data_IF_792906262380
#
_entry.id   IF_792906262380
#
_cell.length_a   1.000
_cell.length_b   1.000
_cell.length_c   1.000
_cell.angle_alpha   90.00
_cell.angle_beta   90.00
_cell.angle_gamma   90.00
#
_symmetry.space_group_name_H-M   'P 1'
#
loop_
_entity.id
_entity.type
_entity.pdbx_description
1 polymer ?
#
# COMPACT_ATOMS: atom_id res chain seq x y z
N UNK A 1 1.93 -9.81 -34.83
CA UNK A 1 2.57 -10.48 -33.76
C UNK A 1 1.75 -9.83 -33.01
N UNK A 2 0.74 -10.15 -31.65
CA UNK A 2 0.32 -9.33 -30.74
C UNK A 2 0.13 -10.32 -29.32
N UNK A 3 0.86 -10.48 -28.72
CA UNK A 3 0.71 -11.04 -27.65
C UNK A 3 0.15 -10.45 -26.15
N UNK A 4 -1.38 -10.34 -26.14
CA UNK A 4 -2.18 -10.32 -25.16
C UNK A 4 -2.14 -11.26 -24.35
N UNK A 5 -2.67 -10.97 -23.39
CA UNK A 5 -2.91 -11.87 -21.85
C UNK A 5 -1.97 -11.23 -20.83
N UNK A 6 -2.41 -10.36 -20.26
CA UNK A 6 -1.89 -9.30 -19.06
C UNK A 6 -3.24 -10.05 -17.93
N UNK A 7 -2.84 -11.41 -17.53
CA UNK A 7 -3.76 -12.13 -16.33
C UNK A 7 -4.30 -11.71 -15.35
N UNK A 8 -5.62 -10.97 -15.68
CA UNK A 8 -6.40 -10.70 -13.97
C UNK A 8 -6.17 -11.81 -13.30
N UNK A 9 -5.43 -11.47 -12.31
CA UNK A 9 -5.15 -12.14 -10.95
C UNK A 9 -6.24 -11.91 -10.11
N UNK A 10 -7.21 -12.77 -9.70
CA UNK A 10 -8.37 -12.92 -8.53
C UNK A 10 -8.00 -11.68 -7.32
N UNK A 11 -8.61 -10.95 -6.84
CA UNK A 11 -8.56 -9.82 -6.14
C UNK A 11 -9.92 -10.76 -5.16
N UNK A 12 -9.92 -11.34 -4.20
CA UNK A 12 -10.30 -11.96 -2.90
C UNK A 12 -10.27 -10.93 -1.63
N UNK A 13 -10.72 -9.74 -1.53
CA UNK A 13 -10.70 -9.29 -0.33
C UNK A 13 -11.28 -9.90 0.83
N UNK A 14 -10.49 -10.19 1.60
CA UNK A 14 -10.52 -11.27 2.97
C UNK A 14 -10.73 -9.65 3.75
N UNK A 15 -11.44 -8.70 4.08
CA UNK A 15 -11.54 -7.91 5.68
C UNK A 15 -10.96 -8.66 6.60
N UNK A 16 -10.13 -7.69 7.52
CA UNK A 16 -9.79 -7.81 8.51
C UNK A 16 -9.76 -6.57 9.63
N UNK A 17 -10.02 -6.88 10.45
CA UNK A 17 -10.47 -5.62 11.38
C UNK A 17 -9.62 -5.23 12.15
N UNK A 18 -9.86 -4.04 12.09
CA UNK A 18 -8.78 -2.77 12.72
C UNK A 18 -8.36 -3.07 13.89
N UNK A 19 -6.80 -3.51 14.16
CA UNK A 19 -6.13 -3.78 15.40
C UNK A 19 -6.07 -2.06 16.14
N UNK A 20 -6.11 -2.18 17.48
CA UNK A 20 -5.92 -1.00 18.12
C UNK A 20 -4.55 -1.17 18.62
N UNK A 21 -3.49 0.37 18.80
CA UNK A 21 -2.00 0.22 18.75
C UNK A 21 -1.73 -0.27 19.78
N UNK A 22 -0.90 -1.50 19.56
CA UNK A 22 -0.03 -1.97 20.62
C UNK A 22 1.41 -1.42 19.88
N UNK A 23 2.24 -0.71 21.08
CA UNK A 23 3.49 -0.70 20.84
C UNK A 23 4.96 -1.67 20.11
N UNK A 24 5.17 -0.83 18.87
CA UNK A 24 7.09 -1.18 19.03
C UNK A 24 7.04 -2.57 18.43
N UNK A 25 6.40 -3.52 18.13
CA UNK A 25 7.05 -4.97 18.59
C UNK A 25 6.30 -5.68 17.51
N UNK A 26 6.86 -5.95 16.03
CA UNK A 26 6.62 -6.35 15.08
C UNK A 26 5.37 -7.91 15.07
N UNK A 27 4.55 -8.26 14.94
CA UNK A 27 3.74 -9.22 15.24
C UNK A 27 3.97 -10.60 14.56
N UNK A 28 3.98 -11.87 14.64
CA UNK A 28 4.59 -13.03 14.07
C UNK A 28 3.97 -13.41 12.96
N UNK A 29 2.73 -12.64 12.10
CA UNK A 29 2.35 -12.56 10.83
C UNK A 29 3.31 -12.18 10.20
N UNK A 30 3.41 -10.64 10.79
CA UNK A 30 4.50 -9.43 10.33
C UNK A 30 5.80 -10.03 9.44
N UNK A 31 6.77 -10.53 11.08
CA UNK A 31 7.64 -11.31 10.30
C UNK A 31 7.87 -12.51 9.70
N UNK A 32 6.67 -13.36 9.27
CA UNK A 32 6.60 -14.35 8.33
C UNK A 32 6.42 -13.41 6.89
N UNK A 33 5.98 -12.70 6.75
CA UNK A 33 5.75 -11.84 5.54
C UNK A 33 7.13 -11.34 4.93
N UNK A 34 7.88 -10.79 6.16
CA UNK A 34 8.91 -10.06 5.46
C UNK A 34 10.34 -10.68 5.68
N UNK A 35 10.11 -12.36 5.95
CA UNK A 35 11.15 -13.05 5.53
C UNK A 35 10.95 -13.78 4.62
N UNK A 36 10.14 -13.86 3.85
CA UNK A 36 9.73 -14.32 2.51
C UNK A 36 10.21 -13.27 1.60
N UNK A 37 9.88 -11.71 2.07
CA UNK A 37 10.96 -11.19 1.26
C UNK A 37 12.26 -11.09 1.31
N UNK A 38 12.60 -11.26 2.26
CA UNK A 38 14.09 -11.02 2.45
C UNK A 38 14.62 -11.79 2.08
N UNK A 39 13.95 -13.38 1.96
CA UNK A 39 14.26 -14.40 1.20
C UNK A 39 14.31 -14.46 -0.13
N UNK A 40 13.16 -13.74 -0.90
CA UNK A 40 13.26 -13.13 -2.34
C UNK A 40 14.66 -12.62 -2.70
N UNK A 41 14.84 -11.38 -1.83
CA UNK A 41 16.08 -10.80 -1.80
C UNK A 41 17.17 -11.02 -1.93
N UNK A 42 17.39 -12.26 -1.16
CA UNK A 42 18.39 -13.19 -0.83
C UNK A 42 19.10 -12.61 0.59
N UNK A 43 18.67 -11.97 1.25
CA UNK A 43 19.02 -11.05 2.79
C UNK A 43 18.43 -11.75 3.95
N UNK A 44 19.17 -11.47 4.85
CA UNK A 44 18.66 -11.83 6.00
C UNK A 44 17.63 -10.88 6.54
N UNK A 45 16.57 -11.67 7.80
CA UNK A 45 15.35 -10.84 7.86
C UNK A 45 16.00 -9.08 8.78
N UNK A 46 17.14 -9.32 9.63
CA UNK A 46 17.35 -7.81 10.42
C UNK A 46 17.90 -6.94 9.29
N UNK A 47 18.80 -7.86 8.06
CA UNK A 47 18.83 -6.55 7.17
C UNK A 47 18.23 -6.23 6.24
N UNK A 48 17.08 -7.08 6.04
CA UNK A 48 15.88 -6.42 4.72
C UNK A 48 15.28 -5.29 5.81
N UNK A 49 15.20 -5.44 7.46
CA UNK A 49 14.28 -4.45 8.13
C UNK A 49 14.95 -3.52 8.11
N UNK A 50 16.71 -3.29 8.26
CA UNK A 50 17.19 -2.11 8.52
C UNK A 50 17.17 -1.41 7.21
N UNK A 51 16.97 -1.69 6.03
CA UNK A 51 17.44 -1.37 4.37
C UNK A 51 15.98 -0.88 4.78
N UNK A 52 14.54 -1.57 4.84
CA UNK A 52 13.76 -0.49 4.51
C UNK A 52 13.40 0.63 5.46
N UNK A 53 13.88 0.96 7.36
CA UNK A 53 14.01 1.64 7.77
C UNK A 53 14.94 3.15 7.50
N UNK A 54 15.74 2.46 6.27
CA UNK A 54 16.83 3.66 5.80
C UNK A 54 15.80 4.27 4.60
N UNK A 55 15.41 3.38 3.53
CA UNK A 55 14.63 3.84 2.95
C UNK A 55 13.14 4.85 3.34
N UNK A 56 12.45 4.05 4.15
CA UNK A 56 10.88 5.35 4.56
C UNK A 56 11.82 6.32 5.46
N UNK A 57 13.14 6.32 5.86
CA UNK A 57 13.09 7.72 6.32
C UNK A 57 13.51 8.67 5.13
N UNK A 58 14.00 8.16 3.97
CA UNK A 58 14.41 8.88 2.71
C UNK A 58 12.82 8.89 1.92
N UNK A 59 12.13 8.26 1.74
CA UNK A 59 10.73 8.47 1.47
C UNK A 59 9.59 9.62 2.11
N UNK A 60 9.71 9.58 3.30
CA UNK A 60 9.40 10.93 4.46
C UNK A 60 10.01 12.19 4.16
N UNK A 61 10.79 12.41 3.39
CA UNK A 61 11.97 12.96 2.86
C UNK A 61 11.42 13.60 1.11
N UNK A 62 10.36 12.81 0.65
CA UNK A 62 10.16 12.81 -1.05
C UNK A 62 8.50 13.05 -0.87
N UNK A 63 8.38 12.87 0.47
CA UNK A 63 6.38 13.45 0.64
C UNK A 63 6.00 15.15 0.61
N UNK A 64 7.44 14.94 1.03
CA UNK A 64 7.32 16.74 1.61
C UNK A 64 7.60 17.87 0.50
N UNK A 65 8.08 17.38 -0.61
CA UNK A 65 7.91 18.02 -1.91
C UNK A 65 6.42 18.46 -2.34
N UNK A 66 5.58 19.69 -1.95
CA UNK A 66 4.45 19.62 -2.92
C UNK A 66 4.15 19.11 -3.96
N UNK A 67 3.60 18.45 -4.92
CA UNK A 67 3.13 18.14 -5.68
C UNK A 67 2.42 19.21 -6.76
N UNK A 68 3.01 19.29 -7.94
CA UNK A 68 2.50 20.25 -8.46
C UNK A 68 1.02 20.42 -9.15
N UNK A 69 0.32 21.16 -8.96
CA UNK A 69 -1.42 20.99 -8.92
C UNK A 69 -1.70 20.08 -10.10
N UNK A 70 -2.32 18.68 -9.76
CA UNK A 70 -3.00 18.28 -10.98
C UNK A 70 -3.98 18.77 -10.91
N UNK A 71 -4.44 18.31 -12.91
CA UNK A 71 -5.44 18.92 -12.90
C UNK A 71 -6.93 18.30 -11.89
N UNK A 72 -8.28 18.92 -11.90
CA UNK A 72 -8.91 18.07 -11.22
C UNK A 72 -9.24 17.05 -11.78
N UNK A 73 -9.37 16.15 -10.53
CA UNK A 73 -9.61 14.83 -10.55
C UNK A 73 -11.01 14.72 -11.12
N UNK A 74 -11.67 14.06 -12.06
CA UNK A 74 -12.87 13.50 -11.99
C UNK A 74 -13.63 13.17 -11.15
N UNK A 75 -14.89 13.05 -10.39
CA UNK A 75 -14.81 12.35 -9.19
C UNK A 75 -14.80 10.81 -9.68
N UNK A 76 -14.38 9.99 -8.74
CA UNK A 76 -13.92 8.53 -9.00
C UNK A 76 -15.00 7.76 -8.57
N UNK A 77 -15.30 6.78 -8.46
CA UNK A 77 -16.87 6.05 -8.68
C UNK A 77 -17.43 6.46 -6.59
N UNK A 78 -16.20 6.21 -6.03
CA UNK A 78 -17.05 6.78 -4.78
C UNK A 78 -17.46 8.35 -4.67
N UNK A 79 -17.10 9.66 -5.61
CA UNK A 79 -17.31 10.75 -5.39
C UNK A 79 -18.67 11.04 -6.11
N UNK A 80 -18.73 10.11 -7.24
CA UNK A 80 -20.24 9.95 -7.64
C UNK A 80 -21.41 9.09 -6.54
N UNK A 81 -20.76 8.30 -5.83
CA UNK A 81 -21.98 7.65 -4.97
C UNK A 81 -21.92 8.82 -4.13
N UNK A 82 -20.92 9.61 -3.57
CA UNK A 82 -21.19 10.76 -2.54
C UNK A 82 -21.82 11.97 -2.78
N UNK A 83 -22.14 12.33 -4.43
CA UNK A 83 -22.53 13.08 -4.94
C UNK A 83 -24.23 13.15 -5.54
N UNK A 84 -24.76 11.75 -5.13
CA UNK A 84 -26.19 11.19 -5.11
C UNK A 84 -26.58 11.29 -3.58
N UNK A 85 -25.78 10.99 -2.55
CA UNK A 85 -26.49 10.92 -1.47
C UNK A 85 -26.56 12.78 -1.16
N UNK A 86 -25.65 13.55 -1.21
CA UNK A 86 -25.80 14.84 -1.37
C UNK A 86 -26.78 15.85 -2.15
N UNK A 87 -26.97 15.04 -2.90
CA UNK A 87 -28.19 15.54 -3.74
C UNK A 87 -29.56 14.56 -3.93
N UNK A 88 -30.09 14.79 -2.80
CA UNK A 88 -31.26 14.20 -2.89
C UNK A 88 -32.16 14.89 -4.14
N UNK A 89 -32.96 14.14 -4.76
CA UNK A 89 -34.29 14.45 -5.78
C UNK A 89 -35.36 14.92 -5.53
#
# INVERSE_FOLDING_TARGET
MAKGLWALGTIMSKTKTPVAPAATTMTAAQRAYETKRAQKAGVSLEKWLAAKQADRAAEAKATAAPAPAAPPKKPGFLGRLMERVQKPI
#
